data_IF_960969713284
#
_entry.id   IF_960969713284
#
_cell.length_a   1.000
_cell.length_b   1.000
_cell.length_c   1.000
_cell.angle_alpha   90.00
_cell.angle_beta   90.00
_cell.angle_gamma   90.00
#
_symmetry.space_group_name_H-M   'P 1'
#
loop_
_entity.id
_entity.type
_entity.pdbx_description
1 polymer ?
#
# COMPACT_ATOMS: atom_id res chain seq x y z
N UNK A 1 -4.47 -8.73 15.61
CA UNK A 1 -3.23 -8.82 14.71
C UNK A 1 -2.84 -7.89 14.07
N UNK A 2 -1.61 -7.14 14.72
CA UNK A 2 -1.64 -5.87 13.74
C UNK A 2 -0.47 -5.93 12.93
N UNK A 3 -0.83 -5.55 11.52
CA UNK A 3 0.54 -5.88 10.59
C UNK A 3 1.97 -5.36 11.22
N UNK A 4 3.01 -5.84 11.18
CA UNK A 4 4.27 -6.07 11.23
C UNK A 4 5.36 -6.07 10.39
N UNK A 5 6.54 -5.25 10.06
CA UNK A 5 7.23 -6.29 9.59
C UNK A 5 7.99 -6.81 10.59
N UNK A 6 8.75 -8.05 9.60
CA UNK A 6 9.57 -9.14 10.22
C UNK A 6 11.00 -8.38 9.98
N UNK A 7 11.96 -7.55 10.60
CA UNK A 7 13.07 -7.96 10.90
C UNK A 7 14.21 -8.70 10.33
N UNK A 8 14.78 -8.16 8.89
CA UNK A 8 15.71 -9.23 8.00
C UNK A 8 16.82 -10.13 8.91
N UNK A 9 17.23 -9.45 10.11
CA UNK A 9 18.14 -10.17 10.89
C UNK A 9 17.27 -12.06 11.25
N UNK A 10 15.62 -11.80 11.58
CA UNK A 10 15.00 -13.18 11.88
C UNK A 10 13.96 -13.42 11.00
N UNK A 11 13.99 -13.13 9.46
CA UNK A 11 13.14 -13.83 8.23
C UNK A 11 13.82 -15.17 8.26
N UNK A 12 13.46 -15.84 7.97
CA UNK A 12 13.47 -17.59 7.84
C UNK A 12 14.04 -17.20 6.08
N UNK A 13 13.74 -16.62 5.43
CA UNK A 13 13.37 -16.39 3.55
C UNK A 13 15.30 -15.77 3.41
N UNK A 14 15.79 -14.95 4.49
CA UNK A 14 16.98 -13.97 4.62
C UNK A 14 17.45 -13.29 3.40
N UNK A 15 16.21 -12.53 3.54
CA UNK A 15 16.00 -10.93 2.53
C UNK A 15 16.93 -9.96 2.75
N UNK A 16 17.34 -9.85 1.31
CA UNK A 16 18.19 -8.47 1.69
C UNK A 16 17.47 -7.30 1.48
N UNK A 17 17.76 -6.34 2.53
CA UNK A 17 17.12 -4.77 2.65
C UNK A 17 17.79 -3.90 1.71
N UNK A 18 17.25 -3.84 0.53
CA UNK A 18 17.45 -2.24 -0.19
C UNK A 18 16.46 -1.57 0.14
N UNK A 19 16.45 -0.36 1.06
CA UNK A 19 15.47 0.54 1.27
C UNK A 19 14.52 1.36 -0.24
N UNK A 20 13.57 2.06 0.56
CA UNK A 20 13.07 2.78 -0.73
C UNK A 20 11.67 3.91 0.20
N UNK A 21 11.81 4.84 -0.24
CA UNK A 21 10.68 5.42 -0.02
C UNK A 21 9.77 5.90 -1.05
N UNK A 22 8.54 6.18 -0.63
CA UNK A 22 7.25 6.26 -1.46
C UNK A 22 6.23 7.28 -1.14
N UNK A 23 5.89 8.30 -1.43
CA UNK A 23 5.20 9.15 -1.08
C UNK A 23 3.74 9.05 -1.04
N UNK A 24 2.98 9.27 0.30
CA UNK A 24 1.16 9.30 0.06
C UNK A 24 1.00 10.24 0.55
N UNK A 25 -0.11 10.57 0.07
CA UNK A 25 -0.93 11.78 0.32
C UNK A 25 0.08 12.78 0.56
N UNK A 26 1.36 12.79 0.22
CA UNK A 26 2.53 14.01 0.35
C UNK A 26 3.35 13.52 1.53
N UNK A 27 2.93 12.33 1.98
CA UNK A 27 4.11 12.18 3.43
C UNK A 27 5.03 10.89 3.02
N UNK A 28 6.29 10.83 3.65
CA UNK A 28 7.22 10.03 2.90
C UNK A 28 6.26 8.69 3.96
N UNK A 29 6.86 7.80 3.46
CA UNK A 29 6.59 6.70 4.03
C UNK A 29 7.48 5.56 3.17
N UNK A 30 8.37 5.26 4.44
CA UNK A 30 9.14 4.12 4.11
C UNK A 30 9.20 2.60 3.51
N UNK A 31 9.67 2.16 2.38
CA UNK A 31 9.46 0.40 2.69
C UNK A 31 10.91 0.18 2.49
N UNK A 32 10.66 -1.16 1.57
CA UNK A 32 12.09 -2.50 0.92
C UNK A 32 11.94 -2.93 -0.35
N UNK A 33 12.52 -2.78 -0.65
CA UNK A 33 12.29 -3.31 -2.42
C UNK A 33 11.65 -4.38 -2.49
N UNK A 34 10.82 -4.93 -3.72
CA UNK A 34 9.91 -6.23 -3.47
C UNK A 34 9.08 -6.25 -2.96
N UNK A 35 8.34 -5.14 -1.86
CA UNK A 35 7.31 -5.11 -1.23
C UNK A 35 6.18 -4.21 -2.30
N UNK A 36 4.92 -4.85 -2.49
CA UNK A 36 3.97 -4.29 -2.79
C UNK A 36 3.53 -2.79 -2.51
N UNK A 37 2.79 -1.87 -2.86
CA UNK A 37 2.59 -0.68 -2.31
C UNK A 37 1.69 -0.86 -1.07
N UNK A 38 1.06 -1.94 -1.09
CA UNK A 38 0.35 -2.03 0.37
C UNK A 38 0.67 -2.98 1.20
N UNK A 39 1.82 -3.51 0.73
CA UNK A 39 2.82 -4.25 1.73
C UNK A 39 3.77 -3.55 2.40
N UNK A 40 3.49 -1.84 1.81
CA UNK A 40 4.52 -1.06 2.01
C UNK A 40 3.14 0.50 3.34
N UNK A 41 2.53 0.40 3.29
CA UNK A 41 1.17 0.73 3.51
C UNK A 41 0.97 -0.20 5.09
N UNK A 42 0.91 -1.22 4.63
CA UNK A 42 0.65 -2.10 6.05
C UNK A 42 2.15 -2.10 6.99
N UNK A 43 3.54 -1.86 6.68
CA UNK A 43 4.26 -2.04 6.96
C UNK A 43 4.52 -0.62 8.23
N UNK A 44 4.07 0.61 7.63
CA UNK A 44 3.87 1.58 7.92
C UNK A 44 2.58 1.99 8.73
N UNK A 45 1.73 0.72 9.35
CA UNK A 45 0.87 1.12 9.96
C UNK A 45 -0.61 0.97 9.39
N UNK A 46 -0.82 1.51 7.98
CA UNK A 46 -1.72 1.73 7.89
C UNK A 46 -2.76 0.52 7.41
N UNK A 47 -3.95 0.14 7.58
CA UNK A 47 -4.46 -0.71 7.30
C UNK A 47 -6.11 -0.12 6.31
N UNK A 48 -6.39 0.91 6.41
CA UNK A 48 -7.13 1.95 5.21
C UNK A 48 -7.14 2.79 4.51
N UNK A 49 -6.95 2.70 3.64
CA UNK A 49 -6.82 3.84 2.34
C UNK A 49 -7.34 4.21 1.68
N UNK A 50 -8.82 3.73 1.68
CA UNK A 50 -9.86 4.28 0.84
C UNK A 50 -10.97 4.05 1.51
N UNK A 51 -12.21 5.01 1.64
CA UNK A 51 -13.51 4.66 1.97
C UNK A 51 -14.55 3.84 0.23
N UNK A 52 -15.12 2.72 1.10
CA UNK A 52 -16.09 2.16 0.19
C UNK A 52 -17.34 2.73 0.33
N UNK A 53 -18.88 2.58 -0.65
CA UNK A 53 -19.61 2.93 -0.35
C UNK A 53 -20.56 3.49 0.56
N UNK A 54 -20.38 2.39 1.75
CA UNK A 54 -21.63 2.43 2.73
C UNK A 54 -20.56 2.79 3.82
N UNK A 55 -19.41 4.22 3.60
CA UNK A 55 -18.61 4.74 4.41
C UNK A 55 -17.47 4.16 5.11
N UNK A 56 -17.64 2.66 5.21
CA UNK A 56 -16.48 1.90 5.60
C UNK A 56 -15.19 1.60 5.12
N UNK A 57 -14.34 1.56 5.68
CA UNK A 57 -12.35 1.78 5.46
C UNK A 57 -12.17 0.25 4.94
N UNK A 58 -11.81 0.74 4.29
CA UNK A 58 -11.11 -0.43 2.79
C UNK A 58 -9.57 -0.15 2.82
N UNK A 59 -8.92 -1.34 2.71
CA UNK A 59 -7.74 -1.39 2.37
C UNK A 59 -7.14 -3.16 1.72
N UNK A 60 -6.18 -3.32 1.68
CA UNK A 60 -5.81 -4.79 1.51
C UNK A 60 -6.43 -5.72 2.50
N UNK A 61 -7.60 -6.32 1.51
CA UNK A 61 -8.22 -7.96 2.09
C UNK A 61 -8.04 -8.95 1.52
N UNK A 62 -7.85 -8.84 0.29
CA UNK A 62 -7.37 -10.57 -0.17
C UNK A 62 -6.27 -10.41 -0.69
N UNK A 63 -4.95 -9.87 -1.01
CA UNK A 63 -3.85 -9.78 -1.30
C UNK A 63 -3.25 -10.17 -3.07
N UNK A 64 -4.05 -10.37 -3.35
CA UNK A 64 -4.35 -11.35 -4.79
C UNK A 64 -4.94 -10.72 -6.19
N UNK A 65 -5.53 -9.13 -6.04
CA UNK A 65 -6.20 -8.64 -6.92
C UNK A 65 -7.39 -8.84 -7.26
N UNK A 66 -8.26 -9.89 -6.41
CA UNK A 66 -9.59 -9.66 -6.73
C UNK A 66 -10.53 -9.22 -6.23
N UNK A 67 -10.70 -8.63 -5.35
CA UNK A 67 -11.21 -7.92 -4.17
C UNK A 67 -11.57 -6.18 -4.61
N UNK A 68 -10.28 -5.63 -5.69
CA UNK A 68 -10.37 -3.97 -5.87
C UNK A 68 -10.92 -3.36 -4.58
N UNK A 69 -10.78 -3.67 -3.32
CA UNK A 69 -10.39 -2.92 -1.70
C UNK A 69 -9.50 -2.13 -1.57
N UNK A 70 -8.33 -2.54 -2.33
CA UNK A 70 -6.99 -1.94 -1.93
C UNK A 70 -6.26 -0.71 -3.42
N UNK A 71 -7.20 -0.06 -3.89
CA UNK A 71 -7.19 0.50 -4.42
C UNK A 71 -6.49 2.37 -4.40
N UNK A 72 -5.53 2.72 -4.96
CA UNK A 72 -4.75 4.18 -4.95
C UNK A 72 -4.69 4.46 -6.35
N UNK A 73 -4.31 5.63 -6.94
CA UNK A 73 -3.93 6.58 -7.48
C UNK A 73 -2.23 6.59 -7.31
N UNK A 74 -1.67 6.29 -8.42
CA UNK A 74 0.35 5.97 -8.75
C UNK A 74 0.52 6.98 -9.59
N UNK A 75 1.31 8.44 -9.31
CA UNK A 75 1.21 9.31 -10.47
C UNK A 75 -0.15 9.50 -11.35
N UNK A 76 -0.05 9.43 -11.83
CA UNK A 76 -0.97 9.81 -13.38
C UNK A 76 -1.87 8.64 -13.27
N UNK A 77 -1.59 6.91 -13.05
CA UNK A 77 -2.74 5.96 -13.20
C UNK A 77 -3.01 6.00 -11.74
N UNK A 78 -4.77 5.76 -12.11
CA UNK A 78 -5.90 5.84 -11.39
C UNK A 78 -5.98 4.10 -10.99
N UNK A 79 -6.91 3.33 -10.29
CA UNK A 79 -7.50 2.53 -9.80
C UNK A 79 -6.49 1.61 -9.70
N UNK A 80 -5.25 1.74 -9.35
CA UNK A 80 -4.11 0.42 -9.27
C UNK A 80 -4.21 0.00 -8.06
N UNK A 81 -4.31 -1.38 -8.50
CA UNK A 81 -4.45 -2.39 -7.44
C UNK A 81 -3.16 -2.48 -6.42
N UNK A 82 -2.77 -1.51 -5.55
CA UNK A 82 -1.84 -1.55 -4.54
C UNK A 82 -1.46 -2.85 -3.83
N UNK A 83 -1.55 -3.91 -3.86
CA UNK A 83 -1.36 -5.16 -3.26
C UNK A 83 -0.68 -5.99 -4.44
N UNK A 84 -0.97 -5.69 -6.33
CA UNK A 84 -0.47 -6.13 -7.28
C UNK A 84 0.36 -5.22 -8.02
N UNK A 85 0.82 -3.67 -7.65
CA UNK A 85 2.14 -3.08 -7.73
C UNK A 85 2.81 -3.15 -6.92
N UNK A 86 4.33 -3.31 -7.40
CA UNK A 86 5.62 -3.36 -6.70
C UNK A 86 5.95 -1.98 -5.86
N UNK A 87 6.22 -1.75 -5.23
CA UNK A 87 6.73 -0.45 -4.68
C UNK A 87 7.83 0.08 -5.52
N UNK A 88 8.09 1.50 -5.83
CA UNK A 88 9.12 1.38 -6.64
C UNK A 88 10.03 2.70 -5.46
N UNK A 89 11.10 3.45 -5.38
CA UNK A 89 11.81 4.21 -5.00
C UNK A 89 11.19 5.65 -5.47
N UNK A 90 10.83 6.46 -5.07
CA UNK A 90 10.01 7.85 -5.50
C UNK A 90 8.51 7.55 -5.95
N UNK A 91 7.67 6.24 -5.77
CA UNK A 91 6.44 6.32 -6.24
C UNK A 91 5.55 7.30 -5.43
N UNK A 92 5.03 8.06 -6.13
CA UNK A 92 4.16 9.16 -5.75
C UNK A 92 2.63 8.52 -5.64
N UNK A 93 1.90 8.23 -4.09
CA UNK A 93 1.32 7.61 -4.21
C UNK A 93 -0.59 8.51 -3.39
N UNK A 94 -1.64 8.64 -4.15
CA UNK A 94 -2.82 8.83 -3.59
C UNK A 94 -3.58 8.22 -3.19
N UNK A 95 -4.53 8.52 -1.61
CA UNK A 95 -5.43 7.56 -1.70
C UNK A 95 -6.40 8.05 -2.11
N UNK A 96 -7.33 7.28 -2.63
CA UNK A 96 -8.64 7.22 -3.15
C UNK A 96 -10.27 7.13 -1.96
N UNK A 97 -10.34 8.75 -2.16
CA UNK A 97 -12.10 8.22 -1.56
C UNK A 97 -13.02 8.55 -2.90
N UNK A 98 -13.66 7.69 -2.68
CA UNK A 98 -15.19 8.01 -3.50
C UNK A 98 -16.24 9.48 -3.21
N UNK A 99 -14.97 10.05 -3.42
CA UNK A 99 -16.45 10.91 -2.93
C UNK A 99 -17.86 11.48 -3.89
N UNK A 100 -18.67 11.72 -3.22
CA UNK A 100 -20.04 11.77 -4.19
C UNK A 100 -19.53 12.16 -5.35
N UNK A 101 -19.91 11.38 -6.52
CA UNK A 101 -20.19 11.87 -7.90
C UNK A 101 -21.55 12.46 -8.05
N UNK A 102 -22.10 13.54 -7.71
CA UNK A 102 -22.89 14.13 -8.36
C UNK A 102 -23.39 14.34 -9.61
#
# INVERSE_FOLDING_TARGET
MSPRRIPAATDAVGRRETPLTITVDGEPVDGIEGQSIAGVLLASGRRAWRTGRSGAPRGVFCGIGACFDCLVTVGPERDVRACRRRARDGDEVRTQARGEER
#
